data_IF_186874136404
#
_entry.id   IF_186874136404
#
_cell.length_a   1.000
_cell.length_b   1.000
_cell.length_c   1.000
_cell.angle_alpha   90.00
_cell.angle_beta   90.00
_cell.angle_gamma   90.00
#
_symmetry.space_group_name_H-M   'P 1'
#
loop_
_entity.id
_entity.type
_entity.pdbx_description
1 polymer ?
#
# COMPACT_ATOMS: atom_id res chain seq x y z
N UNK A 1 20.39 5.84 -22.59
CA UNK A 1 20.06 5.62 -20.86
C UNK A 1 21.02 6.76 -20.67
N UNK A 2 19.98 7.93 -20.16
CA UNK A 2 20.61 8.97 -19.70
C UNK A 2 21.34 8.61 -18.43
N UNK A 3 22.22 9.05 -18.01
CA UNK A 3 23.08 8.53 -16.69
C UNK A 3 22.13 9.27 -15.62
N UNK A 4 21.53 8.24 -14.87
CA UNK A 4 20.62 9.03 -13.12
C UNK A 4 21.85 9.99 -12.69
N UNK A 5 21.64 11.31 -12.22
CA UNK A 5 22.37 12.05 -11.62
C UNK A 5 22.61 11.68 -10.02
N UNK A 6 23.83 12.21 -9.83
CA UNK A 6 24.23 11.25 -8.23
C UNK A 6 23.67 12.11 -7.23
N UNK A 7 22.40 13.42 -7.28
CA UNK A 7 21.42 14.27 -6.99
C UNK A 7 20.15 13.02 -6.77
N UNK A 8 19.92 12.12 -7.72
CA UNK A 8 18.69 11.63 -7.74
C UNK A 8 19.04 9.82 -7.20
N UNK A 9 20.27 9.93 -7.33
CA UNK A 9 20.85 8.54 -6.66
C UNK A 9 20.48 8.51 -4.74
N UNK A 10 20.87 9.85 -4.39
CA UNK A 10 21.25 10.35 -3.09
C UNK A 10 19.73 10.27 -2.62
N UNK A 11 18.88 11.11 -3.54
CA UNK A 11 17.00 11.30 -3.40
C UNK A 11 16.47 9.85 -2.98
N UNK A 12 16.71 8.90 -4.06
CA UNK A 12 16.20 7.42 -4.28
C UNK A 12 16.82 6.76 -3.01
N UNK A 13 17.72 6.72 -2.28
CA UNK A 13 18.01 5.95 -1.17
C UNK A 13 17.31 7.28 0.27
N UNK A 14 17.40 8.18 0.50
CA UNK A 14 16.61 8.89 1.08
C UNK A 14 15.00 8.37 1.09
N UNK A 15 14.61 8.52 -0.11
CA UNK A 15 12.93 8.27 0.02
C UNK A 15 13.46 6.82 0.22
N UNK A 16 13.63 5.45 -0.10
CA UNK A 16 13.44 4.21 -0.22
C UNK A 16 13.64 4.09 1.89
N UNK A 17 14.56 4.62 2.21
CA UNK A 17 14.80 4.26 3.41
C UNK A 17 13.71 5.18 4.34
N UNK A 18 13.20 6.04 3.95
CA UNK A 18 11.36 6.33 4.44
C UNK A 18 10.69 5.67 4.23
N UNK A 19 10.10 5.40 3.32
CA UNK A 19 9.29 4.00 2.46
C UNK A 19 9.55 2.62 4.15
N UNK A 20 10.89 2.45 4.06
CA UNK A 20 11.29 0.86 4.62
C UNK A 20 10.80 1.13 6.19
N UNK A 21 11.32 2.77 6.71
CA UNK A 21 10.35 3.52 7.89
C UNK A 21 9.15 3.02 8.33
N UNK A 22 8.50 3.78 7.16
CA UNK A 22 7.05 3.81 6.72
C UNK A 22 6.38 2.32 7.15
N UNK A 23 6.56 1.89 6.18
CA UNK A 23 6.34 0.12 5.90
C UNK A 23 6.42 -0.48 7.38
N UNK A 24 7.50 -0.56 7.91
CA UNK A 24 7.44 -1.20 9.49
C UNK A 24 6.97 -0.39 9.97
N UNK A 25 6.37 0.59 10.32
CA UNK A 25 5.87 1.34 11.58
C UNK A 25 4.06 0.70 10.93
N UNK A 26 4.02 0.56 10.02
CA UNK A 26 2.41 0.19 9.72
C UNK A 26 2.21 -1.35 9.75
N UNK A 27 3.05 -2.39 9.40
CA UNK A 27 3.06 -3.69 9.71
C UNK A 27 3.31 -3.59 11.60
N UNK A 28 4.09 -3.01 12.10
CA UNK A 28 3.89 -3.09 14.15
C UNK A 28 2.38 -2.63 14.33
N UNK A 29 1.78 -2.10 13.59
CA UNK A 29 0.43 -1.15 14.52
C UNK A 29 -0.22 -2.24 13.78
N UNK A 30 -0.36 -2.98 12.86
CA UNK A 30 -1.63 -3.78 12.25
C UNK A 30 -2.15 -2.36 11.45
N UNK A 31 -1.45 -1.57 10.70
CA UNK A 31 -2.41 -0.67 10.01
C UNK A 31 -1.90 -0.65 8.35
N UNK A 32 -2.74 -0.37 7.89
CA UNK A 32 -2.67 -0.60 6.17
C UNK A 32 -2.92 0.90 5.38
N UNK A 33 -2.12 1.20 4.31
CA UNK A 33 -2.62 2.52 3.43
C UNK A 33 -3.34 1.90 2.65
N UNK A 34 -4.46 2.48 2.19
CA UNK A 34 -5.02 2.61 1.60
C UNK A 34 -4.96 3.88 0.11
N UNK A 35 -5.26 3.32 -0.84
CA UNK A 35 -5.34 4.86 -2.22
C UNK A 35 -7.09 4.66 -1.80
N UNK A 36 -7.73 5.68 -1.74
CA UNK A 36 -9.22 6.70 -2.06
C UNK A 36 -9.49 6.46 -3.21
N UNK A 37 -10.55 5.78 -3.95
CA UNK A 37 -11.07 5.82 -5.16
C UNK A 37 -11.12 7.25 -6.13
N UNK A 38 -12.13 7.82 -4.67
CA UNK A 38 -13.13 9.06 -5.34
C UNK A 38 -12.37 10.38 -5.39
N UNK A 39 -11.21 10.33 -4.21
CA UNK A 39 -10.38 11.43 -3.35
C UNK A 39 -8.89 11.59 -3.99
N UNK A 40 -8.54 10.41 -4.70
CA UNK A 40 -7.12 10.42 -4.85
C UNK A 40 -6.65 10.58 -3.83
N UNK A 41 -6.60 10.36 -2.78
CA UNK A 41 -5.96 10.45 -1.11
C UNK A 41 -5.99 9.41 -0.74
N UNK A 42 -4.75 9.69 0.32
CA UNK A 42 -4.00 8.57 1.17
C UNK A 42 -4.84 8.30 2.31
N UNK A 43 -5.18 7.00 2.71
CA UNK A 43 -6.05 6.79 4.23
C UNK A 43 -5.50 5.79 5.04
N UNK A 44 -4.81 5.96 6.25
CA UNK A 44 -4.26 5.05 7.06
C UNK A 44 -5.61 4.74 7.82
N UNK A 45 -5.40 3.37 8.35
CA UNK A 45 -6.58 2.45 8.71
C UNK A 45 -6.46 1.38 9.74
N UNK A 46 -7.05 1.16 10.40
CA UNK A 46 -6.33 -0.65 11.01
C UNK A 46 -6.97 -1.63 9.85
N UNK A 47 -5.72 -2.78 9.59
CA UNK A 47 -5.81 -4.01 8.81
C UNK A 47 -7.28 -4.46 8.76
N UNK A 48 -7.87 -4.58 10.54
CA UNK A 48 -8.87 -5.47 10.31
C UNK A 48 -10.49 -4.72 9.55
N UNK A 49 -10.14 -3.43 9.93
CA UNK A 49 -11.54 -2.76 9.34
C UNK A 49 -11.32 -2.64 8.06
N UNK A 50 -10.36 -2.57 7.60
CA UNK A 50 -10.43 -2.82 6.10
C UNK A 50 -11.19 -3.76 5.44
N UNK A 51 -10.40 -5.60 6.14
CA UNK A 51 -10.67 -6.88 6.18
C UNK A 51 -12.12 -6.85 6.28
N UNK A 52 -12.91 -6.31 7.11
CA UNK A 52 -14.21 -6.23 7.55
C UNK A 52 -15.12 -5.88 6.58
N UNK A 53 -14.86 -4.54 5.93
CA UNK A 53 -15.20 -3.80 4.86
C UNK A 53 -15.16 -4.42 3.27
N UNK A 54 -14.15 -5.06 3.27
CA UNK A 54 -13.59 -5.94 1.72
C UNK A 54 -14.70 -6.90 1.82
N UNK A 55 -14.22 -8.33 2.76
CA UNK A 55 -15.68 -9.21 3.48
C UNK A 55 -16.29 -9.08 2.91
N UNK A 56 -17.25 -7.51 3.43
CA UNK A 56 -18.99 -7.49 3.29
C UNK A 56 -18.96 -6.78 1.91
N UNK A 57 -18.22 -5.90 1.46
CA UNK A 57 -18.20 -5.79 0.03
C UNK A 57 -18.36 -6.85 -0.96
N UNK A 58 -17.18 -7.87 -0.90
CA UNK A 58 -17.12 -8.97 -1.81
C UNK A 58 -18.89 -9.69 -0.96
N UNK A 59 -19.21 -10.08 -0.49
CA UNK A 59 -20.58 -10.83 -0.20
C UNK A 59 -21.48 -10.26 -0.82
N UNK A 60 -21.57 -8.47 -0.70
CA UNK A 60 -22.59 -8.11 -1.20
C UNK A 60 -22.95 -8.30 -2.78
N UNK A 61 -21.67 -7.82 -3.18
CA UNK A 61 -21.39 -7.48 -5.01
C UNK A 61 -21.22 -9.07 -5.51
N UNK A 62 -20.20 -9.76 -5.30
CA UNK A 62 -19.70 -10.99 -5.70
C UNK A 62 -18.88 -10.57 -6.78
N UNK A 63 -18.41 -9.14 -6.74
CA UNK A 63 -17.52 -8.39 -8.01
C UNK A 63 -16.16 -8.72 -8.14
N UNK A 64 -15.44 -9.60 -7.36
CA UNK A 64 -14.01 -9.69 -7.65
C UNK A 64 -13.65 -11.08 -6.59
N UNK A 65 -12.45 -11.83 -7.50
CA UNK A 65 -12.34 -13.07 -6.98
C UNK A 65 -10.86 -12.29 -6.26
N UNK A 66 -10.50 -13.05 -4.98
CA UNK A 66 -9.48 -12.78 -3.94
C UNK A 66 -7.97 -13.50 -4.49
N UNK A 67 -7.15 -13.13 -5.39
CA UNK A 67 -5.83 -13.99 -5.76
C UNK A 67 -5.51 -14.21 -4.19
N UNK A 68 -5.17 -15.97 -3.86
CA UNK A 68 -4.35 -16.79 -3.64
C UNK A 68 -3.07 -16.41 -3.56
N UNK A 69 -2.11 -15.81 -4.72
CA UNK A 69 -1.08 -15.56 -4.51
C UNK A 69 -0.96 -14.42 -5.78
N UNK A 70 -0.02 -13.18 -5.13
CA UNK A 70 0.74 -12.17 -5.82
C UNK A 70 0.71 -12.93 -7.17
N UNK A 71 0.15 -12.20 -8.11
CA UNK A 71 0.47 -12.72 -9.70
C UNK A 71 1.85 -11.40 -10.06
N UNK A 72 2.58 -10.99 -9.33
CA UNK A 72 3.55 -9.52 -9.37
C UNK A 72 5.03 -10.12 -8.94
N UNK A 73 4.82 -11.22 -8.29
CA UNK A 73 5.96 -12.32 -8.06
C UNK A 73 7.06 -13.40 -8.81
#
# INVERSE_FOLDING_TARGET
MTPISFADHIRAQREFTLVKSIRRKLLSKQLILCVCDKSGGLHIGAKSNYETKAAQYHEDTKAYVELTCNPLM
#
